data_IF_057975030983
#
_entry.id   IF_057975030983
#
_cell.length_a   1.000
_cell.length_b   1.000
_cell.length_c   1.000
_cell.angle_alpha   90.00
_cell.angle_beta   90.00
_cell.angle_gamma   90.00
#
_symmetry.space_group_name_H-M   'P 1'
#
loop_
_entity.id
_entity.type
_entity.pdbx_description
1 polymer ?
#
# COMPACT_ATOMS: atom_id res chain seq x y z
N UNK A 1 45.04 43.85 44.42
CA UNK A 1 46.05 42.80 43.44
C UNK A 1 44.92 42.04 42.62
N UNK A 2 44.76 42.45 40.95
CA UNK A 2 43.59 41.88 40.10
C UNK A 2 44.34 40.07 39.70
N UNK A 3 43.08 39.34 39.88
CA UNK A 3 43.55 37.90 39.05
C UNK A 3 42.04 37.80 38.96
N UNK A 4 40.99 37.97 37.59
CA UNK A 4 40.98 37.69 36.34
C UNK A 4 40.23 36.05 36.19
N UNK A 5 39.22 35.86 36.32
CA UNK A 5 38.17 35.16 36.25
C UNK A 5 38.36 34.32 34.78
N UNK A 6 38.05 33.07 34.72
CA UNK A 6 38.07 32.00 33.73
C UNK A 6 37.00 31.25 34.22
N UNK A 7 35.69 31.75 33.04
CA UNK A 7 34.73 30.38 33.45
C UNK A 7 34.87 29.53 31.88
N UNK A 8 34.97 27.92 32.33
CA UNK A 8 34.85 27.10 31.57
C UNK A 8 33.30 26.25 31.19
N UNK A 9 33.00 26.82 30.09
CA UNK A 9 31.59 26.78 29.44
C UNK A 9 32.16 25.38 28.76
N UNK A 10 31.46 24.31 28.78
CA UNK A 10 31.44 23.23 28.01
C UNK A 10 30.19 23.12 27.01
N UNK A 11 30.53 23.72 25.82
CA UNK A 11 28.88 24.10 25.12
C UNK A 11 28.84 22.53 24.28
N UNK A 12 27.87 21.75 24.72
CA UNK A 12 27.34 20.25 24.11
C UNK A 12 27.30 21.07 22.31
N UNK A 13 28.03 19.65 21.31
CA UNK A 13 26.77 19.67 20.16
C UNK A 13 26.15 19.40 20.00
N UNK A 14 24.83 20.01 19.68
CA UNK A 14 23.52 19.81 19.51
C UNK A 14 23.58 19.72 17.56
N UNK A 15 23.44 18.31 17.07
CA UNK A 15 22.95 18.36 15.58
C UNK A 15 21.62 18.99 15.47
N UNK A 16 21.31 20.13 14.93
CA UNK A 16 19.68 20.22 14.67
C UNK A 16 19.99 20.02 12.79
N UNK A 17 18.86 18.59 12.39
CA UNK A 17 18.95 18.26 11.53
C UNK A 17 18.13 19.18 10.79
N UNK A 18 18.41 19.52 9.74
CA UNK A 18 17.78 20.68 8.44
C UNK A 18 16.39 19.76 8.67
N UNK A 19 15.40 20.96 9.22
CA UNK A 19 14.18 20.95 8.68
C UNK A 19 14.29 21.90 7.04
N UNK A 20 14.06 21.05 5.42
CA UNK A 20 13.50 22.00 4.54
C UNK A 20 11.62 21.87 4.80
N UNK A 21 11.37 23.51 5.32
CA UNK A 21 10.41 23.92 4.70
C UNK A 21 10.63 24.53 3.37
N UNK A 22 9.87 23.89 2.02
CA UNK A 22 10.35 24.74 0.82
C UNK A 22 8.72 25.20 0.21
N UNK A 23 7.99 26.78 1.06
CA UNK A 23 7.00 27.66 1.15
C UNK A 23 6.89 27.87 -0.90
N UNK A 24 6.28 27.33 -1.05
CA UNK A 24 5.90 27.88 -2.78
C UNK A 24 4.33 28.51 -2.23
N UNK A 25 3.99 29.77 -2.21
CA UNK A 25 2.55 30.29 -2.41
C UNK A 25 2.24 30.40 -3.43
N UNK A 26 1.31 29.78 -4.41
CA UNK A 26 0.27 30.51 -5.31
C UNK A 26 -1.11 29.82 -4.61
N UNK A 27 -1.71 31.30 -5.01
CA UNK A 27 -2.94 31.16 -4.48
C UNK A 27 -3.80 30.14 -4.90
N UNK A 28 -3.67 29.05 -4.46
CA UNK A 28 -5.50 27.99 -4.23
C UNK A 28 -4.83 27.05 -3.35
N UNK A 29 -5.73 27.44 -2.61
CA UNK A 29 -5.65 26.51 -1.43
C UNK A 29 -6.80 25.74 -0.62
N UNK A 30 -7.40 24.89 -1.98
CA UNK A 30 -8.43 24.23 -1.73
C UNK A 30 -8.47 22.61 -2.04
N UNK A 31 -7.37 22.35 -1.69
CA UNK A 31 -6.87 20.92 -1.49
C UNK A 31 -5.99 20.48 0.02
N UNK A 32 -6.14 19.43 0.15
CA UNK A 32 -4.75 18.61 0.78
C UNK A 32 -4.61 17.48 0.18
N UNK A 33 -3.06 17.19 1.08
CA UNK A 33 -2.59 16.31 0.18
C UNK A 33 -1.76 15.49 1.59
N UNK A 34 -1.97 14.16 1.44
CA UNK A 34 -1.43 13.11 2.42
C UNK A 34 -0.07 12.15 1.54
N UNK A 35 0.78 11.78 2.17
CA UNK A 35 2.20 11.27 1.80
C UNK A 35 2.00 10.01 2.53
N UNK A 36 1.88 8.49 2.11
CA UNK A 36 2.59 7.61 2.71
C UNK A 36 3.19 6.91 2.09
N UNK A 37 4.29 5.89 2.91
CA UNK A 37 5.65 5.28 2.36
C UNK A 37 6.52 5.16 3.59
N UNK A 38 7.71 4.26 2.93
CA UNK A 38 8.48 3.96 4.09
C UNK A 38 9.90 4.63 3.09
N UNK A 39 11.62 4.16 3.10
CA UNK A 39 12.35 4.68 2.92
C UNK A 39 12.98 3.99 1.30
N UNK A 40 12.02 3.68 0.48
CA UNK A 40 12.53 2.53 -0.43
C UNK A 40 10.95 3.64 -1.46
N UNK A 41 11.26 2.69 -2.73
CA UNK A 41 10.23 3.22 -3.91
C UNK A 41 8.38 2.69 -3.23
N UNK A 42 8.05 3.70 -3.31
CA UNK A 42 6.61 2.97 -2.81
C UNK A 42 5.62 3.84 -3.46
N UNK A 43 4.27 2.41 -3.73
CA UNK A 43 3.71 3.39 -5.21
C UNK A 43 2.16 2.94 -4.44
N UNK A 44 1.21 4.00 -4.78
CA UNK A 44 0.06 4.12 -4.65
C UNK A 44 -0.64 3.46 -5.34
N UNK A 45 -1.26 2.74 -5.79
CA UNK A 45 -2.53 1.83 -6.98
C UNK A 45 -3.80 2.40 -6.56
N UNK A 46 -4.31 1.78 -5.64
CA UNK A 46 -6.07 2.09 -5.59
C UNK A 46 -6.36 2.66 -4.79
N UNK A 47 -7.60 3.11 -4.62
CA UNK A 47 -8.59 4.14 -3.96
C UNK A 47 -9.85 3.65 -3.98
N UNK A 48 -10.24 3.55 -2.54
CA UNK A 48 -11.91 3.11 -2.18
C UNK A 48 -12.48 3.84 -1.32
N UNK A 49 -13.59 4.54 -0.75
CA UNK A 49 -14.01 5.27 0.12
C UNK A 49 -15.36 3.84 0.34
N UNK A 50 -15.91 4.07 2.19
CA UNK A 50 -16.32 3.41 3.03
C UNK A 50 -17.75 4.11 2.71
N UNK A 51 -18.33 3.40 3.43
CA UNK A 51 -20.19 4.60 3.13
C UNK A 51 -20.29 5.64 4.30
N UNK A 52 -18.81 6.14 4.91
CA UNK A 52 -18.47 7.10 5.85
C UNK A 52 -17.66 7.96 5.11
N UNK A 53 -17.78 7.94 3.75
CA UNK A 53 -16.59 8.45 2.94
C UNK A 53 -15.52 8.37 4.02
N UNK A 54 -14.82 7.49 4.59
CA UNK A 54 -13.54 7.10 5.17
C UNK A 54 -12.32 6.39 3.80
N UNK A 55 -11.67 7.50 3.40
CA UNK A 55 -10.31 6.94 2.27
C UNK A 55 -9.44 5.92 2.53
N UNK A 56 -9.94 4.64 1.60
CA UNK A 56 -8.74 3.37 1.74
C UNK A 56 -7.95 3.94 0.63
N UNK A 57 -6.57 3.76 0.77
CA UNK A 57 -5.59 3.22 -0.03
C UNK A 57 -4.59 2.19 -0.26
N UNK A 58 -5.10 1.67 -1.04
CA UNK A 58 -4.12 0.08 -2.15
C UNK A 58 -2.61 0.38 -2.58
N UNK A 59 -1.57 -0.42 -1.96
CA UNK A 59 -0.44 0.29 -2.69
C UNK A 59 0.34 -0.83 -2.10
N UNK A 60 1.71 -0.80 -3.03
CA UNK A 60 3.47 -1.33 -3.05
C UNK A 60 3.95 -0.50 -1.46
N UNK A 61 5.01 -1.14 -1.03
CA UNK A 61 5.95 -0.76 -0.04
C UNK A 61 7.09 -1.60 -0.66
N UNK A 62 8.51 -0.79 -0.68
CA UNK A 62 9.38 -1.48 -0.52
C UNK A 62 9.97 -1.63 0.43
N UNK A 63 10.42 -2.73 1.16
CA UNK A 63 10.87 -3.25 2.53
C UNK A 63 12.15 -2.93 2.72
N UNK A 64 12.64 -1.98 2.70
CA UNK A 64 13.84 -1.50 2.53
C UNK A 64 15.09 -2.07 3.37
N UNK A 65 14.05 -2.42 4.92
CA UNK A 65 14.87 -3.66 5.67
C UNK A 65 15.16 -5.09 5.69
N UNK A 66 14.30 -5.50 4.65
CA UNK A 66 14.26 -7.02 4.30
C UNK A 66 15.65 -6.92 3.11
N UNK A 67 16.84 -7.91 3.72
CA UNK A 67 17.69 -8.32 2.96
C UNK A 67 17.65 -8.54 1.28
N UNK A 68 16.74 -9.01 0.89
CA UNK A 68 16.28 -9.74 0.01
C UNK A 68 15.05 -8.72 -1.08
N UNK A 69 15.04 -7.25 -0.14
CA UNK A 69 14.25 -6.14 -0.66
C UNK A 69 12.97 -6.52 -1.45
N UNK A 70 12.19 -7.58 -0.83
CA UNK A 70 10.72 -7.42 -1.01
C UNK A 70 10.19 -6.45 -0.87
N UNK A 71 8.73 -6.37 -2.32
CA UNK A 71 7.73 -5.81 -1.84
C UNK A 71 6.99 -5.84 -0.81
N UNK A 72 5.80 -5.14 -0.53
CA UNK A 72 4.83 -5.67 0.35
C UNK A 72 3.35 -4.71 -0.18
N UNK A 73 2.43 -5.82 0.19
CA UNK A 73 1.24 -4.82 0.11
C UNK A 73 0.97 -4.15 1.23
N UNK A 74 0.46 -3.01 0.63
CA UNK A 74 -0.21 -1.94 2.23
C UNK A 74 -1.54 -1.61 1.72
N UNK A 75 -2.16 -1.24 3.27
CA UNK A 75 -3.61 -0.58 2.97
C UNK A 75 -3.92 0.28 4.41
N UNK A 76 -3.82 1.43 3.59
CA UNK A 76 -3.88 2.65 4.88
C UNK A 76 -5.57 3.11 4.42
N UNK A 77 -5.93 3.87 5.85
CA UNK A 77 -7.03 4.32 6.23
C UNK A 77 -7.11 5.82 6.64
N UNK A 78 -7.46 6.59 5.86
CA UNK A 78 -8.08 7.97 6.36
C UNK A 78 -9.24 8.30 6.74
N UNK A 79 -9.75 9.13 7.71
CA UNK A 79 -11.22 9.26 7.48
C UNK A 79 -11.34 10.47 6.51
N UNK A 80 -12.94 11.04 6.26
CA UNK A 80 -13.38 11.58 4.78
C UNK A 80 -12.44 13.41 5.44
N UNK A 81 -12.23 13.64 6.34
CA UNK A 81 -11.12 15.09 6.77
C UNK A 81 -9.61 14.79 6.52
N UNK A 82 -9.13 13.51 5.73
CA UNK A 82 -7.75 13.49 5.69
C UNK A 82 -7.07 13.71 6.80
N UNK A 83 -7.44 12.61 7.88
CA UNK A 83 -6.95 12.53 9.28
C UNK A 83 -6.66 10.99 9.14
N UNK A 84 -5.13 10.29 9.51
CA UNK A 84 -4.57 9.08 9.41
C UNK A 84 -5.63 8.52 10.42
N UNK A 85 -6.20 7.05 10.27
CA UNK A 85 -6.71 6.26 11.37
C UNK A 85 -5.47 4.80 11.26
N UNK A 86 -5.71 4.48 10.48
CA UNK A 86 -4.36 2.62 10.42
C UNK A 86 -4.24 2.48 9.66
N UNK A 87 -2.98 1.80 9.78
CA UNK A 87 -2.41 1.25 8.31
C UNK A 87 -2.62 -0.77 8.79
N UNK A 88 -2.55 -1.03 7.52
CA UNK A 88 -2.15 -2.60 7.39
C UNK A 88 -1.10 -2.69 5.88
N UNK A 89 -0.08 -3.86 6.81
CA UNK A 89 1.08 -4.17 5.83
C UNK A 89 1.18 -5.74 5.78
N UNK A 90 0.98 -6.15 4.40
CA UNK A 90 1.13 -7.80 3.94
C UNK A 90 2.50 -7.73 3.90
N UNK A 91 3.01 -8.68 4.49
CA UNK A 91 4.45 -9.18 4.29
C UNK A 91 4.59 -10.34 4.58
N UNK A 92 6.32 -10.65 4.32
CA UNK A 92 6.60 -12.24 4.54
C UNK A 92 7.24 -13.13 3.32
N UNK A 93 6.72 -12.56 1.88
CA UNK A 93 7.01 -12.99 0.68
C UNK A 93 7.50 -11.68 -0.23
N UNK A 94 7.68 -11.66 -1.16
CA UNK A 94 6.97 -10.66 -2.06
C UNK A 94 5.82 -10.23 -2.82
N UNK A 95 5.20 -9.42 -2.14
CA UNK A 95 4.06 -8.53 -3.38
C UNK A 95 3.82 -7.28 -3.95
N UNK A 96 2.75 -7.21 -4.76
CA UNK A 96 3.04 -6.14 -5.33
C UNK A 96 1.28 -5.87 -6.14
N UNK A 97 1.61 -4.52 -6.42
CA UNK A 97 -0.15 -3.89 -6.96
C UNK A 97 -0.65 -3.17 -5.47
N UNK A 98 -2.33 -4.02 -5.02
CA UNK A 98 -2.95 -2.75 -4.25
C UNK A 98 -4.01 -2.35 -4.87
N UNK A 99 -4.78 -2.63 -5.82
CA UNK A 99 -6.09 -2.67 -5.84
C UNK A 99 -6.99 -2.94 -5.31
N UNK A 100 -7.86 -1.49 -5.07
CA UNK A 100 -9.18 -2.01 -4.04
C UNK A 100 -10.76 -1.66 -4.54
N UNK A 101 -10.95 -2.63 -3.74
CA UNK A 101 -12.52 -2.03 -3.77
C UNK A 101 -13.56 -2.47 -2.25
N UNK A 102 -14.11 -1.78 -2.18
CA UNK A 102 -15.56 -1.92 -0.57
C UNK A 102 -16.64 -2.45 -1.21
N UNK A 103 -16.88 -3.67 -0.40
CA UNK A 103 -18.40 -3.89 -0.51
C UNK A 103 -19.85 -3.01 0.43
N UNK A 104 -20.84 -2.96 0.23
CA UNK A 104 -21.62 -2.17 0.69
C UNK A 104 -21.64 -2.75 2.34
N UNK A 105 -20.94 -3.85 2.97
CA UNK A 105 -21.10 -3.73 4.24
C UNK A 105 -19.46 -3.29 4.60
N UNK A 106 -19.31 -2.04 4.12
CA UNK A 106 -17.71 -1.91 4.09
C UNK A 106 -16.35 -3.05 3.93
N UNK A 107 -16.72 -4.43 3.94
CA UNK A 107 -15.49 -5.16 3.70
C UNK A 107 -14.89 -4.68 2.69
N UNK A 108 -13.24 -4.68 3.29
CA UNK A 108 -12.05 -3.92 1.81
C UNK A 108 -11.46 -5.54 1.11
N UNK A 109 -11.45 -5.29 0.02
CA UNK A 109 -11.11 -5.99 -0.66
C UNK A 109 -9.54 -5.56 -1.80
N UNK A 110 -8.83 -6.10 -1.00
CA UNK A 110 -7.35 -5.89 -1.58
C UNK A 110 -6.83 -6.49 -2.21
N UNK A 111 -6.74 -6.49 -3.58
CA UNK A 111 -5.98 -7.43 -4.84
C UNK A 111 -4.48 -6.94 -5.13
N UNK A 112 -3.94 -7.55 -5.83
CA UNK A 112 -2.38 -7.64 -5.95
C UNK A 112 -2.18 -8.85 -6.59
N UNK A 113 -0.83 -8.90 -6.62
CA UNK A 113 0.06 -10.10 -6.78
C UNK A 113 0.72 -10.86 -5.86
N UNK A 114 1.19 -12.33 -5.42
CA UNK A 114 1.82 -12.77 -4.50
C UNK A 114 3.39 -13.48 -5.58
N UNK A 115 4.56 -13.71 -4.74
CA UNK A 115 5.51 -14.19 -5.15
C UNK A 115 5.36 -15.50 -4.44
N UNK A 116 5.19 -16.78 -5.15
CA UNK A 116 5.30 -18.06 -4.60
C UNK A 116 6.97 -18.77 -5.19
N UNK A 117 7.09 -18.93 -3.85
CA UNK A 117 8.53 -19.40 -4.50
C UNK A 117 8.75 -20.96 -4.61
N UNK A 118 7.76 -21.93 -4.84
CA UNK A 118 8.06 -23.03 -5.34
C UNK A 118 7.76 -23.22 -6.88
N UNK A 119 7.22 -22.28 -7.54
CA UNK A 119 7.24 -22.19 -8.67
C UNK A 119 8.20 -21.26 -9.70
N UNK A 120 8.60 -20.26 -8.31
CA UNK A 120 8.93 -19.15 -9.13
C UNK A 120 8.53 -17.76 -9.57
N UNK A 121 6.94 -17.92 -9.18
CA UNK A 121 5.99 -16.88 -10.56
C UNK A 121 5.52 -16.34 -9.62
N UNK A 122 4.54 -14.75 -9.95
CA UNK A 122 3.56 -14.17 -9.44
C UNK A 122 2.58 -14.91 -9.52
N UNK A 123 1.85 -14.91 -8.91
CA UNK A 123 0.02 -15.15 -9.26
C UNK A 123 -0.60 -14.25 -8.14
N UNK A 124 -1.69 -14.57 -8.71
CA UNK A 124 -3.10 -13.62 -8.24
C UNK A 124 -3.09 -13.65 -6.41
N UNK A 125 -3.61 -12.39 -6.11
CA UNK A 125 -3.92 -12.62 -4.62
C UNK A 125 -4.98 -11.52 -4.33
N UNK A 126 -6.07 -12.05 -3.84
CA UNK A 126 -7.19 -11.08 -3.46
C UNK A 126 -7.24 -11.47 -1.47
N UNK A 127 -7.51 -10.25 -1.28
CA UNK A 127 -7.33 -10.06 0.45
C UNK A 127 -8.68 -9.87 1.15
N UNK A 128 -9.50 -10.42 2.08
CA UNK A 128 -10.34 -9.31 2.37
C UNK A 128 -10.12 -8.99 3.87
N UNK A 129 -10.72 -8.01 4.59
CA UNK A 129 -10.08 -7.37 5.43
C UNK A 129 -11.68 -6.91 5.75
N UNK A 130 -12.09 -6.74 7.58
CA UNK A 130 -13.48 -6.57 7.91
C UNK A 130 -12.90 -4.69 7.86
N UNK A 131 -14.65 -3.63 7.89
CA UNK A 131 -14.58 -2.89 8.45
C UNK A 131 -13.22 -2.03 9.62
N UNK A 132 -12.93 -2.99 10.26
CA UNK A 132 -11.97 -2.57 11.34
C UNK A 132 -10.82 -2.72 10.56
N UNK A 133 -10.33 -3.29 9.63
CA UNK A 133 -9.14 -3.65 9.20
C UNK A 133 -8.43 -5.16 9.23
N UNK A 134 -9.58 -6.14 10.50
CA UNK A 134 -9.19 -7.20 10.59
C UNK A 134 -8.93 -8.03 9.33
N UNK A 135 -8.28 -8.55 9.27
CA UNK A 135 -7.74 -9.78 8.00
C UNK A 135 -9.04 -10.93 8.32
N UNK A 136 -9.76 -11.87 7.49
CA UNK A 136 -10.86 -12.19 7.42
C UNK A 136 -10.41 -13.64 6.38
N UNK A 137 -10.14 -13.29 5.11
CA UNK A 137 -8.84 -14.63 4.06
C UNK A 137 -8.72 -13.83 3.46
N UNK A 138 -7.65 -14.95 2.68
CA UNK A 138 -6.85 -14.49 1.24
C UNK A 138 -7.49 -15.45 0.28
N UNK A 139 -7.69 -14.97 -0.71
CA UNK A 139 -7.53 -16.52 -2.19
C UNK A 139 -6.70 -16.11 -2.93
N UNK A 140 -5.47 -16.88 -4.05
CA UNK A 140 -5.25 -17.01 -5.08
C UNK A 140 -5.77 -17.46 -6.56
N UNK A 141 -5.12 -17.20 -7.10
CA UNK A 141 -5.25 -17.92 -8.40
C UNK A 141 -3.82 -17.70 -9.48
N UNK A 142 -3.67 -18.96 -9.92
CA UNK A 142 -2.43 -19.24 -10.66
C UNK A 142 -2.42 -20.42 -11.54
N UNK A 143 -2.39 -19.88 -13.03
CA UNK A 143 -2.72 -20.42 -14.51
C UNK A 143 -1.27 -21.39 -14.75
N UNK A 144 -0.39 -21.58 -13.87
CA UNK A 144 0.81 -22.45 -13.82
C UNK A 144 2.20 -21.49 -14.27
N UNK A 145 2.01 -20.02 -14.49
CA UNK A 145 2.64 -19.21 -14.60
C UNK A 145 2.86 -17.68 -14.35
N UNK A 146 3.63 -17.21 -14.61
CA UNK A 146 3.33 -15.86 -14.25
C UNK A 146 2.19 -14.86 -14.32
N UNK A 147 1.12 -14.48 -13.50
CA UNK A 147 0.14 -13.94 -13.43
C UNK A 147 -0.05 -12.60 -12.49
N UNK A 148 -0.21 -11.44 -13.36
CA UNK A 148 -0.48 -10.45 -13.02
C UNK A 148 -1.86 -9.22 -12.73
N UNK A 149 -1.97 -9.32 -11.05
CA UNK A 149 -3.03 -8.62 -11.46
C UNK A 149 -3.22 -7.29 -11.27
N UNK A 150 -3.93 -6.47 -11.94
CA UNK A 150 -3.80 -5.24 -12.52
C UNK A 150 -5.02 -4.34 -11.41
N UNK A 151 -6.21 -5.02 -11.55
CA UNK A 151 -7.48 -4.51 -11.02
C UNK A 151 -8.70 -5.44 -10.56
N UNK A 152 -9.42 -4.39 -9.42
CA UNK A 152 -10.90 -5.68 -8.87
C UNK A 152 -11.97 -4.39 -9.15
N UNK A 153 -13.09 -5.57 -9.48
CA UNK A 153 -14.90 -4.69 -9.16
C UNK A 153 -15.38 -5.66 -8.38
N UNK A 154 -16.72 -5.53 -7.99
CA UNK A 154 -17.77 -5.83 -7.61
C UNK A 154 -18.77 -5.51 -8.43
N UNK A 155 -19.70 -6.61 -8.78
CA UNK A 155 -21.34 -6.04 -9.08
C UNK A 155 -21.83 -5.86 -8.61
N UNK A 156 -23.49 -6.00 -8.82
CA UNK A 156 -24.79 -5.43 -7.61
C UNK A 156 -24.76 -6.50 -6.77
N UNK A 157 -24.44 -7.83 -6.91
CA UNK A 157 -24.47 -8.94 -6.19
C UNK A 157 -23.54 -9.36 -5.07
N UNK A 158 -22.55 -8.21 -5.47
CA UNK A 158 -21.31 -8.31 -4.51
C UNK A 158 -19.89 -9.19 -5.01
N UNK A 159 -20.00 -9.80 -6.27
CA UNK A 159 -19.24 -11.10 -6.60
C UNK A 159 -17.83 -10.44 -7.08
N UNK A 160 -16.96 -10.83 -6.65
CA UNK A 160 -15.60 -9.96 -6.89
C UNK A 160 -15.18 -10.84 -8.15
N UNK A 161 -14.67 -9.41 -9.13
CA UNK A 161 -13.86 -10.06 -10.29
C UNK A 161 -12.28 -9.07 -10.27
N UNK A 162 -11.69 -9.86 -10.47
CA UNK A 162 -10.25 -9.47 -10.58
C UNK A 162 -10.24 -9.49 -12.60
N UNK A 163 -8.95 -8.83 -12.78
CA UNK A 163 -8.21 -8.75 -14.49
C UNK A 163 -7.11 -8.31 -13.95
N UNK A 164 -6.40 -8.72 -15.09
CA UNK A 164 -5.10 -8.74 -15.15
C UNK A 164 -4.10 -9.67 -16.60
N UNK A 165 -2.88 -10.02 -16.67
CA UNK A 165 -2.13 -10.49 -17.23
C UNK A 165 -2.31 -12.22 -16.80
N UNK A 166 -2.02 -12.98 -17.77
CA UNK A 166 -1.83 -14.70 -17.46
C UNK A 166 -1.09 -14.91 -18.43
N UNK A 167 0.46 -15.49 -18.14
CA UNK A 167 1.34 -16.42 -19.23
C UNK A 167 0.23 -17.70 -19.88
N UNK A 168 0.00 -17.90 -20.81
CA UNK A 168 -0.20 -19.04 -20.90
C UNK A 168 0.35 -19.69 -22.15
N UNK A 169 1.51 -19.63 -22.19
CA UNK A 169 2.28 -20.30 -22.82
C UNK A 169 3.61 -19.54 -22.94
N UNK A 170 4.97 -20.08 -23.73
CA UNK A 170 5.98 -19.52 -23.79
C UNK A 170 5.92 -17.88 -24.44
N UNK A 171 6.17 -16.97 -23.65
CA UNK A 171 6.10 -15.53 -24.11
C UNK A 171 4.68 -15.41 -24.61
N UNK A 172 3.47 -15.78 -24.35
CA UNK A 172 2.30 -14.99 -24.38
C UNK A 172 1.52 -14.91 -23.03
N UNK A 173 1.85 -14.10 -23.74
CA UNK A 173 0.61 -13.34 -22.09
C UNK A 173 -1.18 -12.55 -22.92
N UNK A 174 -1.75 -12.68 -22.56
CA UNK A 174 -2.93 -12.74 -22.65
C UNK A 174 -3.55 -11.98 -21.55
N UNK A 175 -4.89 -11.08 -21.67
CA UNK A 175 -5.84 -10.61 -20.75
C UNK A 175 -6.67 -11.62 -20.22
N UNK A 176 -6.38 -11.90 -18.74
CA UNK A 176 -7.33 -12.62 -17.70
C UNK A 176 -8.54 -12.13 -17.25
N UNK A 177 -9.84 -12.74 -17.15
CA UNK A 177 -10.51 -12.39 -15.86
C UNK A 177 -10.98 -14.14 -14.70
N UNK A 178 -10.74 -13.28 -14.14
CA UNK A 178 -11.05 -14.43 -12.01
C UNK A 178 -12.29 -13.73 -11.75
N UNK A 179 -13.46 -14.55 -11.40
CA UNK A 179 -14.53 -14.04 -10.61
C UNK A 179 -14.52 -15.33 -9.14
N UNK A 180 -14.69 -14.57 -8.33
CA UNK A 180 -15.33 -15.39 -7.17
C UNK A 180 -16.34 -14.68 -6.90
N UNK A 181 -17.22 -15.53 -6.45
CA UNK A 181 -19.17 -15.56 -6.09
C UNK A 181 -18.52 -15.01 -4.47
N UNK A 182 -19.56 -14.22 -4.00
CA UNK A 182 -19.65 -13.78 -2.26
C UNK A 182 -20.07 -14.85 -1.33
#
# INVERSE_FOLDING_TARGET
MKKIIIYLFLTAFIFFSFNFASKFVSADNDYWHRVWGGKGHDEGVGIALDSSNNIYLGGTLEMFSDPWRHNALCLVKYDNSGNYQWNKTISGTSYRGGAITIDSSDYIFLAGEIYNPNSSTFDFILIKFDPLGNYQWNKTWDSGNDDVCYTIALDSLENIYLAGSSFTGPNNEDFCLVKYDK
#
